data_IF_994094053032
#
_entry.id   IF_994094053032
#
_cell.length_a   1.000
_cell.length_b   1.000
_cell.length_c   1.000
_cell.angle_alpha   90.00
_cell.angle_beta   90.00
_cell.angle_gamma   90.00
#
_symmetry.space_group_name_H-M   'P 1'
#
loop_
_entity.id
_entity.type
_entity.pdbx_description
1 polymer ?
#
# COMPACT_ATOMS: atom_id res chain seq x y z
N UNK A 1 0.08 -8.78 -27.69
CA UNK A 1 0.84 -9.09 -26.61
C UNK A 1 -0.02 -9.72 -25.69
N UNK A 2 -1.02 -10.27 -24.94
CA UNK A 2 -1.44 -10.90 -24.67
C UNK A 2 -1.38 -12.67 -24.39
N UNK A 3 -1.83 -12.77 -26.09
CA UNK A 3 -1.49 -14.39 -26.54
C UNK A 3 -0.52 -14.63 -26.87
N UNK A 4 1.04 -13.45 -26.48
CA UNK A 4 2.08 -13.95 -26.38
C UNK A 4 2.94 -14.46 -25.50
N UNK A 5 2.13 -13.78 -24.11
CA UNK A 5 2.83 -14.02 -22.89
C UNK A 5 2.06 -15.27 -21.73
N UNK A 6 0.79 -15.82 -22.71
CA UNK A 6 0.02 -16.67 -22.34
C UNK A 6 -1.05 -16.27 -21.08
N UNK A 7 -1.82 -15.28 -21.46
CA UNK A 7 -2.73 -14.71 -20.69
C UNK A 7 -2.54 -14.33 -19.29
N UNK A 8 -3.55 -14.10 -18.77
CA UNK A 8 -2.89 -13.95 -16.79
C UNK A 8 -3.17 -15.21 -16.27
N UNK A 9 -2.22 -15.74 -15.73
CA UNK A 9 -2.25 -16.71 -14.30
C UNK A 9 -3.52 -16.75 -13.56
N UNK A 10 -4.52 -17.77 -13.60
CA UNK A 10 -5.95 -17.54 -13.23
C UNK A 10 -5.61 -18.32 -11.46
N UNK A 11 -4.73 -18.58 -11.07
CA UNK A 11 -4.53 -19.32 -9.59
C UNK A 11 -3.27 -18.31 -8.95
N UNK A 12 -3.62 -16.86 -9.24
CA UNK A 12 -2.89 -16.03 -8.76
C UNK A 12 -3.76 -14.79 -8.32
N UNK A 13 -4.02 -14.36 -6.97
CA UNK A 13 -4.34 -13.48 -6.69
C UNK A 13 -4.21 -12.32 -6.91
N UNK A 14 -2.95 -11.52 -6.99
CA UNK A 14 -2.33 -10.40 -7.41
C UNK A 14 -2.21 -10.08 -9.00
N UNK A 15 -3.52 -10.26 -9.71
CA UNK A 15 -3.38 -10.83 -10.85
C UNK A 15 -3.09 -9.62 -11.89
N UNK A 16 -3.25 -8.22 -11.65
CA UNK A 16 -2.68 -6.96 -11.98
C UNK A 16 -1.69 -6.79 -12.07
N UNK A 17 -0.53 -7.02 -10.77
CA UNK A 17 0.94 -7.07 -11.09
C UNK A 17 1.58 -8.09 -11.64
N UNK A 18 0.61 -9.50 -11.19
CA UNK A 18 1.47 -10.79 -12.02
C UNK A 18 1.69 -10.90 -13.35
N UNK A 19 0.47 -10.21 -14.13
CA UNK A 19 0.20 -10.14 -15.49
C UNK A 19 1.81 -8.88 -16.30
N UNK A 20 1.69 -8.28 -15.53
CA UNK A 20 2.77 -7.33 -15.24
C UNK A 20 4.26 -7.49 -15.47
N UNK A 21 4.19 -8.11 -14.42
CA UNK A 21 5.58 -9.20 -14.65
C UNK A 21 6.01 -10.17 -15.81
N UNK A 22 4.84 -10.93 -16.11
CA UNK A 22 5.00 -11.76 -16.92
C UNK A 22 5.15 -11.50 -18.01
N UNK A 23 4.29 -9.84 -18.91
CA UNK A 23 4.71 -9.07 -19.52
C UNK A 23 6.29 -8.63 -19.80
N UNK A 24 6.70 -8.47 -18.79
CA UNK A 24 8.06 -7.71 -19.14
C UNK A 24 9.12 -8.63 -18.71
N UNK A 25 9.24 -9.41 -17.92
CA UNK A 25 10.05 -10.70 -18.27
C UNK A 25 9.76 -12.25 -19.43
N UNK A 26 8.87 -11.50 -20.02
CA UNK A 26 8.77 -12.30 -21.37
C UNK A 26 9.13 -11.43 -22.57
N UNK A 27 8.76 -10.05 -22.75
CA UNK A 27 9.14 -8.69 -24.04
C UNK A 27 10.21 -8.26 -23.28
N UNK A 28 10.55 -7.99 -22.08
CA UNK A 28 11.29 -6.99 -21.86
C UNK A 28 11.37 -5.76 -22.00
N UNK A 29 12.16 -4.75 -22.28
CA UNK A 29 11.96 -3.29 -22.72
C UNK A 29 11.10 -2.92 -23.37
N UNK A 30 10.46 -4.01 -23.87
CA UNK A 30 9.20 -3.57 -25.01
C UNK A 30 7.69 -3.08 -24.10
N UNK A 31 8.05 -3.52 -23.06
CA UNK A 31 6.88 -3.53 -22.19
C UNK A 31 7.08 -2.21 -21.14
N UNK A 32 6.51 -1.29 -21.23
CA UNK A 32 6.64 0.22 -20.94
C UNK A 32 5.29 0.33 -19.90
N UNK A 33 5.27 1.42 -18.86
CA UNK A 33 4.30 1.48 -18.59
C UNK A 33 4.25 3.71 -18.56
N UNK A 34 3.18 4.32 -19.11
CA UNK A 34 3.50 5.81 -19.53
C UNK A 34 2.48 6.17 -18.39
N UNK A 35 3.00 7.44 -17.36
CA UNK A 35 1.99 7.65 -16.39
C UNK A 35 1.41 8.58 -17.11
N UNK A 36 0.46 8.45 -16.90
CA UNK A 36 -1.21 9.83 -17.57
C UNK A 36 -1.50 10.19 -16.24
N UNK A 37 -1.61 11.23 -16.13
CA UNK A 37 -1.82 12.69 -15.10
C UNK A 37 -3.30 13.03 -15.34
N UNK A 38 -3.88 12.34 -14.52
CA UNK A 38 -5.55 12.56 -14.57
C UNK A 38 -5.95 12.56 -13.22
N UNK A 39 -6.99 13.07 -13.02
CA UNK A 39 -7.91 12.82 -11.64
C UNK A 39 -8.63 11.83 -11.72
N UNK A 40 -7.87 11.35 -10.48
CA UNK A 40 -8.89 9.65 -10.67
C UNK A 40 -10.01 9.78 -9.44
N UNK A 41 -11.03 9.08 -9.98
CA UNK A 41 -12.44 9.59 -8.78
C UNK A 41 -11.85 7.55 -8.24
N UNK A 42 -12.13 7.14 -7.25
CA UNK A 42 -12.67 5.53 -6.92
C UNK A 42 -14.25 5.44 -5.73
N UNK A 43 -14.65 4.75 -6.10
CA UNK A 43 -15.94 4.60 -5.32
C UNK A 43 -15.14 3.82 -4.14
N UNK A 44 -15.83 4.03 -2.76
CA UNK A 44 -15.54 3.62 -1.39
C UNK A 44 -16.14 1.89 -1.77
N UNK A 45 -15.13 1.33 -0.83
CA UNK A 45 -15.62 -0.28 -0.43
C UNK A 45 -17.10 -0.46 0.01
N UNK A 46 -17.97 -0.84 -1.15
CA UNK A 46 -19.38 -0.89 0.01
C UNK A 46 -19.68 -1.74 0.60
N UNK A 47 -20.70 -1.67 1.60
CA UNK A 47 -21.72 -2.55 2.14
C UNK A 47 -23.02 -2.19 2.53
N UNK A 48 -24.09 -3.11 2.96
CA UNK A 48 -25.25 -3.09 3.42
C UNK A 48 -25.03 -2.25 4.78
N UNK A 49 -24.00 -2.30 5.67
CA UNK A 49 -23.79 -0.95 6.53
C UNK A 49 -22.08 -0.90 6.79
N UNK A 50 -21.94 0.17 7.51
CA UNK A 50 -20.69 0.51 7.91
C UNK A 50 -19.61 -0.77 8.21
N UNK A 51 -20.11 -1.40 9.29
CA UNK A 51 -19.52 -2.31 9.78
C UNK A 51 -18.69 -3.41 8.70
N UNK A 52 -19.68 -3.66 7.67
CA UNK A 52 -19.44 -4.99 6.48
C UNK A 52 -18.97 -4.54 5.86
N UNK A 53 -18.71 -3.00 5.70
CA UNK A 53 -17.81 -2.06 4.50
C UNK A 53 -16.92 -2.06 5.20
N UNK A 54 -16.02 -2.05 6.46
CA UNK A 54 -14.86 -2.02 7.21
C UNK A 54 -14.40 -3.68 7.11
N UNK A 55 -15.36 -4.37 6.90
CA UNK A 55 -15.12 -6.01 6.70
C UNK A 55 -14.42 -6.08 5.31
N UNK A 56 -15.09 -5.84 4.64
CA UNK A 56 -14.84 -6.01 2.94
C UNK A 56 -13.54 -5.12 2.44
N UNK A 57 -13.48 -4.04 3.52
CA UNK A 57 -11.99 -3.13 2.79
C UNK A 57 -10.82 -4.15 3.67
N UNK A 58 -10.84 -3.87 4.50
CA UNK A 58 -9.84 -5.26 5.61
C UNK A 58 -9.64 -6.27 4.96
N UNK A 59 -10.45 -7.03 3.93
CA UNK A 59 -10.79 -8.33 3.03
C UNK A 59 -9.98 -8.09 1.79
N UNK A 60 -10.20 -6.74 1.29
CA UNK A 60 -9.92 -6.38 0.26
C UNK A 60 -8.28 -5.88 0.30
N UNK A 61 -7.83 -5.27 1.59
CA UNK A 61 -6.21 -4.30 1.72
C UNK A 61 -5.70 -6.21 1.61
N UNK A 62 -5.71 -6.95 2.72
CA UNK A 62 -5.21 -8.36 2.70
C UNK A 62 -4.66 -8.73 1.84
N UNK A 63 -5.99 -9.00 0.27
CA UNK A 63 -5.83 -9.12 -0.71
C UNK A 63 -4.58 -9.04 -1.93
N UNK A 64 -4.68 -7.69 -1.76
CA UNK A 64 -3.49 -6.44 -2.60
C UNK A 64 -2.22 -6.68 -1.86
N UNK A 65 -2.18 -6.69 -0.44
CA UNK A 65 -0.91 -7.27 0.03
C UNK A 65 -0.58 -8.74 -0.21
N UNK A 66 -1.12 -10.09 -0.41
CA UNK A 66 -0.37 -10.88 -0.52
C UNK A 66 -0.16 -11.10 -2.18
N UNK A 67 0.03 -10.16 -2.89
CA UNK A 67 1.14 -9.82 -3.80
C UNK A 67 2.32 -9.59 -3.33
N UNK A 68 2.64 -10.05 -2.12
CA UNK A 68 4.13 -10.36 -1.59
C UNK A 68 4.38 -11.61 -2.45
N UNK A 69 3.76 -12.64 -2.51
CA UNK A 69 3.85 -13.69 -3.69
C UNK A 69 4.47 -13.30 -4.86
N UNK A 70 4.38 -12.10 -5.66
CA UNK A 70 4.79 -11.94 -6.94
C UNK A 70 6.55 -10.95 -6.32
N UNK A 71 6.88 -11.25 -5.61
CA UNK A 71 8.16 -11.28 -4.78
C UNK A 71 9.26 -12.36 -5.37
N UNK A 72 9.06 -13.39 -5.04
CA UNK A 72 9.96 -14.80 -5.21
C UNK A 72 9.85 -15.08 -6.74
N UNK A 73 8.60 -14.80 -7.13
CA UNK A 73 8.67 -14.78 -8.99
C UNK A 73 9.55 -14.15 -9.78
N UNK A 74 9.60 -12.30 -9.67
CA UNK A 74 10.13 -11.28 -9.86
C UNK A 74 11.98 -11.89 -9.47
N UNK A 75 12.04 -12.27 -8.02
CA UNK A 75 13.28 -12.69 -8.26
C UNK A 75 13.93 -13.83 -8.89
N UNK A 76 13.38 -14.80 -9.32
CA UNK A 76 13.25 -15.83 -9.89
C UNK A 76 13.40 -15.73 -11.75
N UNK A 77 12.41 -14.95 -11.59
CA UNK A 77 12.73 -14.55 -13.59
C UNK A 77 14.19 -13.56 -13.51
N UNK A 78 14.51 -12.53 -12.37
CA UNK A 78 15.54 -12.28 -12.90
C UNK A 78 17.26 -12.68 -12.71
N UNK A 79 16.92 -13.71 -12.25
CA UNK A 79 18.13 -14.83 -12.80
C UNK A 79 18.06 -15.55 -13.76
N UNK A 80 16.84 -16.32 -14.23
CA UNK A 80 16.40 -16.99 -15.43
C UNK A 80 15.91 -16.33 -16.81
N UNK A 81 15.61 -14.96 -17.04
CA UNK A 81 15.61 -14.21 -18.18
C UNK A 81 17.20 -13.21 -18.30
N UNK A 82 18.15 -14.11 -19.05
CA UNK A 82 19.29 -13.23 -19.03
C UNK A 82 19.38 -12.79 -20.57
N UNK A 83 18.95 -12.75 -21.19
CA UNK A 83 18.24 -11.98 -22.49
C UNK A 83 17.69 -10.18 -22.25
N UNK A 84 17.31 -9.76 -21.24
CA UNK A 84 17.14 -8.67 -20.72
C UNK A 84 18.20 -8.46 -19.82
N UNK A 85 18.24 -6.71 -19.56
CA UNK A 85 19.31 -6.07 -18.56
C UNK A 85 19.39 -6.28 -17.57
N UNK A 86 20.01 -5.92 -16.59
CA UNK A 86 20.15 -6.42 -15.82
C UNK A 86 19.41 -4.95 -14.44
N UNK A 87 19.72 -4.35 -15.05
CA UNK A 87 18.86 -2.72 -14.05
C UNK A 87 17.51 -2.42 -14.45
N UNK A 88 16.97 -2.69 -15.54
CA UNK A 88 15.72 -2.56 -15.43
C UNK A 88 14.96 -4.00 -14.89
N UNK A 89 15.42 -5.15 -15.05
CA UNK A 89 15.00 -6.23 -14.23
C UNK A 89 15.18 -5.81 -12.60
N UNK A 90 16.25 -5.01 -12.11
CA UNK A 90 16.99 -4.62 -10.74
C UNK A 90 15.20 -3.85 -10.83
N UNK A 91 15.34 -2.84 -10.98
CA UNK A 91 14.52 -1.77 -10.77
C UNK A 91 12.71 -1.93 -10.35
N UNK A 92 12.61 -3.22 -10.98
CA UNK A 92 11.32 -4.11 -10.83
C UNK A 92 11.21 -4.80 -9.50
N UNK A 93 12.43 -5.19 -9.52
CA UNK A 93 12.63 -6.26 -8.13
C UNK A 93 12.35 -5.60 -7.15
N UNK A 94 13.06 -4.50 -6.93
CA UNK A 94 13.74 -3.45 -6.16
C UNK A 94 12.20 -3.33 -5.91
N UNK A 95 11.36 -2.63 -6.60
CA UNK A 95 10.26 -1.91 -6.57
C UNK A 95 8.83 -3.07 -5.73
N UNK A 96 9.01 -3.61 -6.20
CA UNK A 96 8.35 -4.83 -5.64
C UNK A 96 8.42 -5.23 -4.30
N UNK A 97 9.74 -5.32 -3.78
CA UNK A 97 10.31 -5.88 -2.50
C UNK A 97 10.32 -4.81 -2.04
N UNK A 98 10.26 -3.72 -2.15
CA UNK A 98 9.90 -2.22 -1.22
C UNK A 98 8.92 -1.87 -0.68
N UNK A 99 7.49 -2.11 -2.12
CA UNK A 99 6.24 -2.28 -1.74
C UNK A 99 5.81 -2.90 -0.67
N UNK A 100 6.46 -4.01 -0.91
CA UNK A 100 5.68 -4.97 0.37
C UNK A 100 6.59 -5.25 0.88
N UNK A 101 7.65 -5.21 1.22
CA UNK A 101 8.45 -4.76 2.77
C UNK A 101 7.64 -3.71 3.55
N UNK A 102 7.91 -2.70 3.02
CA UNK A 102 7.18 -1.25 3.15
C UNK A 102 5.89 -1.40 3.97
N UNK A 103 5.13 -1.83 3.22
CA UNK A 103 3.28 -1.83 3.41
C UNK A 103 3.16 -2.37 4.81
N UNK A 104 3.13 -3.41 5.25
CA UNK A 104 3.16 -3.85 6.60
C UNK A 104 3.62 -2.93 7.76
N UNK A 105 4.99 -2.64 7.81
CA UNK A 105 5.81 -2.02 8.57
C UNK A 105 5.38 -0.35 8.74
N UNK A 106 5.06 0.67 7.71
CA UNK A 106 4.72 1.48 7.56
C UNK A 106 4.24 2.72 8.51
N UNK A 107 3.26 1.82 9.08
CA UNK A 107 2.31 2.46 10.19
C UNK A 107 3.36 2.12 11.81
N UNK A 108 3.82 1.68 11.82
CA UNK A 108 4.88 1.22 12.99
C UNK A 108 6.15 1.97 13.05
N UNK A 109 6.43 2.27 11.36
CA UNK A 109 8.01 3.21 11.67
C UNK A 109 7.38 4.29 11.85
N UNK A 110 6.74 4.95 11.25
CA UNK A 110 6.08 6.20 11.39
C UNK A 110 5.76 6.73 12.44
N UNK A 111 4.76 5.88 13.40
CA UNK A 111 4.07 6.26 14.44
C UNK A 111 4.47 5.66 15.51
N UNK A 112 5.47 4.75 15.37
CA UNK A 112 5.52 4.38 16.80
C UNK A 112 7.13 4.11 16.82
N UNK A 113 8.18 4.24 16.00
CA UNK A 113 9.32 3.61 15.79
C UNK A 113 10.77 4.86 16.56
N UNK A 114 9.60 6.18 16.25
CA UNK A 114 10.77 6.71 17.54
C UNK A 114 10.41 6.87 18.76
N UNK A 115 9.58 6.19 19.02
CA UNK A 115 9.12 5.87 20.66
C UNK A 115 9.49 4.52 21.26
N UNK A 116 9.67 3.26 19.98
CA UNK A 116 9.83 2.10 20.43
C UNK A 116 11.33 1.94 21.06
N UNK A 117 12.34 2.08 20.39
CA UNK A 117 13.36 1.67 21.10
C UNK A 117 13.98 2.39 22.61
N UNK A 118 13.53 3.58 22.86
CA UNK A 118 13.67 4.16 24.63
C UNK A 118 12.84 3.67 25.10
N UNK A 119 11.43 3.04 24.85
CA UNK A 119 10.69 1.65 25.70
C UNK A 119 11.08 0.62 25.84
N UNK A 120 11.72 0.10 24.69
CA UNK A 120 12.55 -1.36 25.39
C UNK A 120 13.80 -0.98 25.52
N UNK A 121 14.60 -0.40 25.28
CA UNK A 121 15.67 -0.25 25.92
C UNK A 121 15.81 1.58 26.59
N UNK A 122 15.23 1.53 28.29
CA UNK A 122 15.50 2.51 29.36
C UNK A 122 16.97 3.56 29.14
N UNK A 123 18.01 2.62 28.37
CA UNK A 123 19.37 3.21 28.67
C UNK A 123 20.19 4.01 27.71
N UNK A 124 18.78 3.24 26.47
CA UNK A 124 19.15 4.63 24.72
C UNK A 124 18.78 5.43 25.08
N UNK A 125 17.30 5.83 26.30
CA UNK A 125 17.03 7.57 25.95
C UNK A 125 18.01 7.92 26.65
N UNK A 126 19.22 7.43 27.43
CA UNK A 126 20.05 8.11 28.19
C UNK A 126 21.03 8.80 27.15
N UNK A 127 21.35 7.99 25.83
CA UNK A 127 22.20 8.27 24.89
C UNK A 127 22.09 9.73 23.80
N UNK A 128 22.92 10.00 23.56
CA UNK A 128 22.68 11.35 22.50
C UNK A 128 22.05 11.30 21.11
N UNK A 129 21.75 9.71 21.04
CA UNK A 129 20.87 8.93 19.71
C UNK A 129 19.24 9.01 20.08
N UNK A 130 19.30 8.43 21.30
CA UNK A 130 18.27 8.49 21.81
C UNK A 130 17.00 9.66 22.60
N UNK A 131 17.74 10.53 22.91
CA UNK A 131 18.00 12.20 23.57
C UNK A 131 17.17 12.89 21.91
N UNK A 132 17.99 12.38 20.86
CA UNK A 132 17.88 13.28 20.07
C UNK A 132 16.42 12.58 18.71
N UNK A 133 16.34 11.31 18.74
CA UNK A 133 15.73 10.54 17.74
C UNK A 133 14.41 10.75 17.83
N UNK A 134 13.14 11.49 19.04
CA UNK A 134 12.17 12.11 18.48
C UNK A 134 12.05 13.22 18.47
N UNK A 135 12.86 14.18 19.02
CA UNK A 135 12.79 15.42 18.38
C UNK A 135 13.22 15.60 16.82
N UNK A 136 14.32 14.69 16.13
CA UNK A 136 14.11 15.03 14.82
C UNK A 136 13.39 14.66 13.78
N UNK A 137 12.88 13.12 14.66
CA UNK A 137 11.34 12.73 14.29
C UNK A 137 9.91 12.95 14.19
N UNK A 138 9.62 14.09 15.25
CA UNK A 138 9.18 15.31 15.32
C UNK A 138 9.26 16.26 14.38
N UNK A 139 10.25 16.38 14.48
CA UNK A 139 11.04 17.44 13.22
C UNK A 139 10.25 17.36 11.85
N UNK A 140 10.83 16.11 11.45
CA UNK A 140 10.22 15.29 10.05
C UNK A 140 8.76 15.34 10.05
N UNK A 141 8.02 14.89 10.52
CA UNK A 141 6.70 14.26 10.70
C UNK A 141 5.97 15.86 11.01
N UNK A 142 6.80 17.10 11.42
CA UNK A 142 6.00 18.36 11.23
C UNK A 142 6.05 18.96 9.83
N UNK A 143 7.15 19.03 9.40
CA UNK A 143 7.29 18.95 7.69
C UNK A 143 6.42 18.33 6.61
N UNK A 144 6.57 16.84 7.52
CA UNK A 144 5.51 15.99 6.64
C UNK A 144 4.07 16.83 6.50
N UNK A 145 3.47 17.02 7.84
CA UNK A 145 2.15 17.59 7.84
C UNK A 145 1.81 18.79 7.22
N UNK A 146 2.66 19.79 7.46
CA UNK A 146 2.82 21.08 6.33
C UNK A 146 2.59 20.61 4.96
N UNK A 147 3.18 19.46 4.23
CA UNK A 147 2.76 18.83 2.89
C UNK A 147 1.73 18.37 3.24
N UNK A 148 1.02 17.45 3.96
CA UNK A 148 -0.17 17.16 4.22
C UNK A 148 -1.14 18.06 3.98
N UNK A 149 -1.30 19.56 4.36
CA UNK A 149 -1.75 20.42 3.97
C UNK A 149 -2.31 20.64 2.99
N UNK A 150 -0.84 20.36 2.53
CA UNK A 150 -1.52 20.52 0.75
C UNK A 150 -2.25 19.85 0.04
N UNK A 151 -1.76 18.39 0.08
CA UNK A 151 -2.58 17.44 -0.64
C UNK A 151 -3.67 17.61 0.32
N UNK A 152 -4.70 17.87 1.47
CA UNK A 152 -5.85 18.13 1.97
C UNK A 152 -6.29 19.28 0.76
N UNK A 153 -6.40 20.75 0.49
CA UNK A 153 -6.46 21.06 -0.55
C UNK A 153 -6.52 21.14 -1.73
N UNK A 154 -5.78 20.21 -2.50
CA UNK A 154 -5.96 19.35 -3.92
C UNK A 154 -6.63 19.02 -3.56
N UNK A 155 -6.88 17.61 -2.54
CA UNK A 155 -7.91 16.64 -2.53
C UNK A 155 -9.53 17.84 -2.46
N UNK A 156 -9.65 18.62 -1.99
CA UNK A 156 -10.65 19.20 -1.90
C UNK A 156 -11.18 20.12 -3.15
N UNK A 157 -10.04 20.39 -3.85
CA UNK A 157 -10.30 21.31 -4.87
C UNK A 157 -10.41 20.52 -5.88
N UNK A 158 -10.29 18.95 -6.16
CA UNK A 158 -10.35 17.77 -7.08
C UNK A 158 -12.14 17.33 -6.51
N UNK A 159 -12.46 17.03 -5.75
CA UNK A 159 -13.79 16.76 -5.45
C UNK A 159 -14.74 17.88 -6.27
N UNK A 160 -16.06 17.02 -6.76
CA UNK A 160 -17.10 17.26 -7.42
C UNK A 160 -17.85 18.19 -6.54
N UNK A 161 -18.32 19.10 -7.07
CA UNK A 161 -19.81 19.96 -6.25
C UNK A 161 -20.51 18.73 -5.13
N UNK A 162 -20.62 19.35 -3.80
CA UNK A 162 -21.36 17.90 -2.95
C UNK A 162 -22.59 18.06 -3.26
N UNK A 163 -23.15 17.46 -3.59
CA UNK A 163 -24.59 16.65 -4.20
C UNK A 163 -25.57 17.59 -2.87
N UNK A 164 -27.08 17.60 -3.52
CA UNK A 164 -27.52 18.78 -2.68
C UNK A 164 -28.69 17.47 -1.97
N UNK A 165 -28.58 16.44 -2.12
CA UNK A 165 -29.21 15.51 -1.07
C UNK A 165 -28.53 15.09 0.11
N UNK A 166 -27.19 15.55 0.57
CA UNK A 166 -26.33 15.72 1.44
C UNK A 166 -26.15 16.11 2.38
N UNK A 167 -26.34 16.29 3.49
CA UNK A 167 -26.43 17.37 4.72
C UNK A 167 -25.29 18.32 4.77
N UNK A 168 -24.67 19.29 4.87
CA UNK A 168 -23.93 20.30 4.91
C UNK A 168 -23.43 19.83 6.70
N UNK A 169 -24.06 19.50 7.07
CA UNK A 169 -23.30 18.96 8.65
C UNK A 169 -22.50 18.13 8.48
N UNK A 170 -22.03 17.01 7.49
CA UNK A 170 -21.12 16.16 7.30
C UNK A 170 -19.88 16.68 6.66
N UNK A 171 -19.84 18.37 6.29
CA UNK A 171 -18.77 18.76 5.99
C UNK A 171 -17.51 18.26 6.84
N UNK A 172 -18.17 18.43 7.78
CA UNK A 172 -16.90 18.46 8.52
C UNK A 172 -16.26 17.33 9.19
N UNK A 173 -16.84 15.68 8.95
CA UNK A 173 -16.27 14.69 8.68
C UNK A 173 -15.24 14.47 7.66
N UNK A 174 -15.21 15.51 6.66
CA UNK A 174 -14.21 14.87 5.17
C UNK A 174 -13.30 15.44 5.75
N UNK A 175 -12.99 16.80 7.09
CA UNK A 175 -11.96 16.79 7.69
C UNK A 175 -11.39 16.10 8.63
N UNK A 176 -12.16 15.22 9.38
CA UNK A 176 -11.60 14.99 10.52
C UNK A 176 -11.10 13.60 10.13
N UNK A 177 -11.36 12.73 8.77
CA UNK A 177 -10.96 11.61 8.01
C UNK A 177 -9.62 11.98 8.02
N UNK A 178 -9.05 13.43 8.18
CA UNK A 178 -7.20 13.46 7.90
C UNK A 178 -6.88 13.03 9.44
N UNK A 179 -7.74 13.51 10.76
CA UNK A 179 -6.80 13.23 11.78
C UNK A 179 -6.55 11.34 12.15
N UNK A 180 -7.54 11.23 11.49
CA UNK A 180 -7.99 9.81 11.94
C UNK A 180 -6.74 8.80 10.62
N UNK A 181 -6.47 9.11 9.90
CA UNK A 181 -4.91 8.28 9.32
C UNK A 181 -4.20 7.61 9.78
N UNK A 182 -4.07 8.04 10.99
CA UNK A 182 -3.12 6.63 11.41
C UNK A 182 -3.56 5.66 12.26
N UNK A 183 -5.05 5.57 12.67
CA UNK A 183 -5.97 4.83 13.15
C UNK A 183 -6.47 4.15 11.85
N UNK A 184 -6.51 4.52 10.39
CA UNK A 184 -7.33 4.20 9.16
C UNK A 184 -6.11 3.49 8.99
N UNK A 185 -4.52 4.06 8.81
CA UNK A 185 -3.31 3.19 8.19
C UNK A 185 -3.11 2.55 8.70
N UNK A 186 -3.09 1.62 10.64
CA UNK A 186 -2.94 0.70 11.35
C UNK A 186 -4.06 0.05 10.96
N UNK A 187 -5.64 -0.45 11.21
CA UNK A 187 -6.63 -1.32 11.04
C UNK A 187 -6.78 -1.40 9.44
N UNK A 188 -6.74 -0.82 8.22
CA UNK A 188 -6.80 -1.15 6.81
C UNK A 188 -6.14 -0.67 6.28
N UNK A 189 -4.53 -0.84 6.66
CA UNK A 189 -3.45 -1.11 5.60
C UNK A 189 -2.56 -2.04 5.87
N UNK A 190 -1.41 -1.57 7.09
CA UNK A 190 -0.58 -2.44 7.70
C UNK A 190 -0.63 -3.68 8.41
N UNK A 191 -2.13 -3.58 9.34
CA UNK A 191 -2.28 -4.64 9.84
C UNK A 191 -3.51 -6.30 9.09
N UNK A 192 -4.09 -5.69 8.05
CA UNK A 192 -4.36 -6.56 6.89
C UNK A 192 -3.36 -7.50 5.99
N UNK A 193 -2.03 -6.30 5.94
CA UNK A 193 -0.97 -6.63 5.70
C UNK A 193 -0.09 -7.40 6.22
N UNK A 194 0.19 -7.50 7.10
CA UNK A 194 0.85 -8.00 8.28
C UNK A 194 0.30 -9.85 8.54
N UNK A 195 -1.34 -9.61 8.39
CA UNK A 195 -2.02 -10.99 8.23
C UNK A 195 -1.49 -11.93 7.17
N UNK A 196 -1.58 -10.73 5.94
CA UNK A 196 -1.42 -11.55 4.33
C UNK A 196 0.12 -12.08 4.75
N UNK A 197 0.89 -11.68 5.10
CA UNK A 197 2.33 -11.57 5.04
C UNK A 197 2.70 -12.98 6.05
N UNK A 198 2.08 -12.72 7.55
CA UNK A 198 1.96 -13.49 8.32
C UNK A 198 1.60 -15.09 7.66
N UNK A 199 0.09 -15.20 7.23
CA UNK A 199 -0.20 -16.48 7.03
C UNK A 199 0.70 -17.09 6.04
N UNK A 200 0.83 -15.97 4.72
CA UNK A 200 2.43 -17.07 3.80
C UNK A 200 3.34 -17.38 4.78
N UNK A 201 3.59 -17.41 5.13
CA UNK A 201 5.03 -17.71 6.20
C UNK A 201 4.42 -18.99 6.81
N UNK A 202 3.36 -18.76 7.42
CA UNK A 202 2.93 -20.30 8.04
C UNK A 202 2.39 -21.39 6.79
N UNK A 203 2.13 -20.63 5.97
CA UNK A 203 1.38 -21.69 4.94
C UNK A 203 0.23 -21.75 4.69
N UNK A 204 -0.57 -20.65 5.45
CA UNK A 204 -2.04 -20.39 5.29
C UNK A 204 -2.55 -19.71 3.87
N UNK A 205 -2.80 -20.31 2.65
CA UNK A 205 -3.42 -20.22 1.68
C UNK A 205 -4.45 -19.12 1.73
N UNK A 206 -4.56 -17.65 1.16
CA UNK A 206 -5.69 -17.01 0.76
C UNK A 206 -6.58 -17.69 -0.03
N UNK A 207 -7.38 -17.57 -0.06
CA UNK A 207 -8.79 -17.64 -1.27
C UNK A 207 -9.65 -16.71 -1.50
N UNK A 208 -9.09 -16.49 -3.08
CA UNK A 208 -9.68 -15.10 -3.92
C UNK A 208 -10.80 -15.09 -2.94
N UNK A 209 -11.63 -13.83 -2.71
CA UNK A 209 -12.87 -12.96 -2.30
C UNK A 209 -13.42 -11.77 -2.82
N UNK A 210 -14.26 -12.29 -4.19
CA UNK A 210 -14.72 -10.89 -4.75
C UNK A 210 -15.43 -9.92 -3.70
N UNK A 211 -15.07 -8.78 -4.02
CA UNK A 211 -15.40 -7.57 -3.00
C UNK A 211 -17.22 -7.65 -3.72
N UNK A 212 -17.87 -7.47 -3.22
CA UNK A 212 -19.46 -7.12 -3.23
C UNK A 212 -19.90 -6.01 -4.04
N UNK A 213 -20.23 -5.89 -5.33
CA UNK A 213 -20.99 -4.76 -5.76
C UNK A 213 -22.04 -4.45 -5.30
N UNK A 214 -22.79 -3.38 -4.43
CA UNK A 214 -23.92 -3.47 -4.12
C UNK A 214 -24.42 -2.33 -4.71
#
# INVERSE_FOLDING_TARGET
MLRGIGFWDTDIIPEDWHIFLQAFFSLGEKVKTIPIYLVISRDAVNGINSFQAYRSRYEQEKRWAWGVTDVPYALFKFFTTPEIPTLPKLFRVYHIVETHLLWPITFFLITLGASIPGIINPVFGRTTLGYNLPRMSGFILTITTIFLIVLIIIDMKSRPKRPTHYSVAKTPLLLIQWILLPIVSFFFSSLPALEAHTRLLMGKRLEYKVTKKI
#
